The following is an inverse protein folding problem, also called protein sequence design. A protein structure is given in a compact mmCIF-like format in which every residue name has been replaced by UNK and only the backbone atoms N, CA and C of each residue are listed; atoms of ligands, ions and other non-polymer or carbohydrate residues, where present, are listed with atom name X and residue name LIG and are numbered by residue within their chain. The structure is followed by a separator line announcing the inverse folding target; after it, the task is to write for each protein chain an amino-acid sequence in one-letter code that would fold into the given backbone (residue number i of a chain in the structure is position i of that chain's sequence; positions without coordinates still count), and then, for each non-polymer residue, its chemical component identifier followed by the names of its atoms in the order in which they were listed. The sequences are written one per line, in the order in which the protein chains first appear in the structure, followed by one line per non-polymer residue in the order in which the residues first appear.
data_IF_619043748750
#
_entry.id   IF_619043748750
#
_cell.length_a   1.000
_cell.length_b   1.000
_cell.length_c   1.000
_cell.angle_alpha   90.00
_cell.angle_beta   90.00
_cell.angle_gamma   90.00
#
_symmetry.space_group_name_H-M   'P 1'
#
loop_
_entity.id
_entity.type
_entity.pdbx_description
1 polymer ?
#
# COMPACT_ATOMS: atom_id res chain seq x y z
N UNK A 1 17.36 4.73 14.00
CA UNK A 1 17.43 4.40 12.36
C UNK A 1 16.66 3.13 12.26
N UNK A 2 15.77 2.89 10.99
CA UNK A 2 14.84 2.30 10.38
C UNK A 2 15.29 1.34 9.82
N UNK A 3 15.02 -0.03 9.60
CA UNK A 3 15.57 -1.24 8.87
C UNK A 3 14.23 -1.39 7.78
N UNK A 4 14.67 -1.24 6.74
CA UNK A 4 13.88 -1.24 5.57
C UNK A 4 12.82 -2.71 4.96
N UNK A 5 13.88 -3.62 5.56
CA UNK A 5 13.86 -4.82 4.77
C UNK A 5 12.28 -5.35 5.67
N UNK A 6 12.06 -4.59 6.76
CA UNK A 6 11.22 -4.82 7.91
C UNK A 6 9.99 -4.04 7.83
N UNK A 7 10.02 -2.69 7.29
CA UNK A 7 9.03 -1.54 6.73
C UNK A 7 8.15 -1.72 6.08
N UNK A 8 6.55 -2.20 6.34
CA UNK A 8 5.58 -2.08 5.71
C UNK A 8 5.44 -1.57 4.14
N UNK A 9 5.98 -0.21 4.62
CA UNK A 9 5.72 0.90 4.04
C UNK A 9 6.65 0.70 2.79
N UNK A 10 7.91 0.26 3.12
CA UNK A 10 8.88 0.08 1.63
C UNK A 10 8.90 -1.24 1.47
N UNK A 11 7.94 -2.32 2.03
CA UNK A 11 7.31 -3.69 1.14
C UNK A 11 6.65 -3.18 -0.08
N UNK A 12 5.86 -2.46 0.47
CA UNK A 12 4.38 -2.36 -0.37
C UNK A 12 4.91 -1.36 -1.47
N UNK A 13 5.69 -0.69 -1.04
CA UNK A 13 5.69 0.96 -2.54
C UNK A 13 6.95 0.40 -3.36
N UNK A 14 8.21 -0.10 -2.90
CA UNK A 14 9.73 -0.10 -3.20
C UNK A 14 10.20 -1.39 -3.18
N UNK A 15 9.86 -2.72 -2.77
CA UNK A 15 10.57 -3.82 -2.49
C UNK A 15 9.98 -4.40 -4.11
N UNK A 16 10.77 -5.31 -4.66
CA UNK A 16 11.02 -6.12 -6.07
C UNK A 16 10.72 -6.91 -5.87
N UNK A 17 10.05 -8.18 -6.18
CA UNK A 17 9.71 -9.46 -6.51
C UNK A 17 8.74 -10.07 -5.29
N UNK A 18 9.01 -11.23 -4.67
CA UNK A 18 8.16 -11.93 -3.78
C UNK A 18 8.80 -11.27 -2.86
N UNK A 19 7.39 -11.34 -1.57
CA UNK A 19 7.37 -11.46 -0.03
C UNK A 19 8.25 -13.04 0.66
N UNK A 20 8.47 -13.04 1.32
CA UNK A 20 9.53 -13.84 2.22
C UNK A 20 7.83 -14.39 2.71
N UNK A 21 7.67 -15.27 3.46
CA UNK A 21 6.40 -15.89 4.33
C UNK A 21 6.26 -14.98 5.37
N UNK A 22 7.40 -14.40 6.17
CA UNK A 22 7.64 -13.65 7.35
C UNK A 22 7.05 -12.14 6.84
N UNK A 23 7.42 -12.28 5.39
CA UNK A 23 7.31 -10.40 4.58
C UNK A 23 5.91 -10.03 4.61
N UNK A 24 4.85 -11.50 4.10
CA UNK A 24 4.08 -12.11 3.50
C UNK A 24 3.00 -11.69 5.10
N UNK A 25 3.13 -12.17 5.86
CA UNK A 25 2.64 -12.06 7.29
C UNK A 25 2.53 -11.20 7.86
N UNK A 26 3.72 -10.19 7.78
CA UNK A 26 4.01 -8.74 8.13
C UNK A 26 2.82 -7.31 7.58
N UNK A 27 3.11 -7.74 5.92
CA UNK A 27 2.09 -6.95 5.23
C UNK A 27 0.30 -6.81 4.82
N UNK A 28 -0.22 -8.05 5.60
CA UNK A 28 -1.45 -8.84 5.95
C UNK A 28 -2.28 -7.27 6.01
N UNK A 29 -3.20 -7.26 5.21
CA UNK A 29 -4.29 -5.88 5.59
C UNK A 29 -3.81 -4.81 4.55
N UNK A 30 -2.22 -4.99 4.52
CA UNK A 30 -1.82 -3.61 3.91
C UNK A 30 -1.61 -3.92 2.10
N UNK A 31 -2.31 -2.98 1.42
CA UNK A 31 -2.46 -2.77 0.07
C UNK A 31 -1.16 -1.72 -0.64
N UNK A 32 -1.07 -0.45 0.50
CA UNK A 32 -0.11 0.34 -0.22
C UNK A 32 0.48 1.57 1.09
N UNK A 33 1.37 1.37 1.37
CA UNK A 33 1.95 2.34 2.44
C UNK A 33 1.89 1.81 3.88
N UNK A 34 2.01 2.44 4.64
CA UNK A 34 1.98 2.25 6.20
C UNK A 34 1.72 3.22 7.44
N UNK A 35 0.91 3.21 8.28
CA UNK A 35 0.76 4.61 8.93
C UNK A 35 1.07 4.18 10.73
N UNK A 36 1.42 2.76 10.94
CA UNK A 36 1.40 2.70 12.18
C UNK A 36 2.15 3.50 13.19
N UNK A 37 4.15 3.76 12.21
CA UNK A 37 4.73 5.03 13.13
C UNK A 37 3.95 5.93 13.58
N UNK A 38 3.09 6.43 12.50
CA UNK A 38 2.28 8.17 13.17
C UNK A 38 1.12 8.19 13.47
N UNK A 39 0.09 6.67 13.77
CA UNK A 39 -0.31 6.34 14.57
C UNK A 39 -0.04 6.16 15.79
N UNK A 40 1.29 5.62 16.30
CA UNK A 40 1.73 5.72 17.66
C UNK A 40 2.60 6.79 18.20
N UNK A 41 2.64 8.25 17.24
CA UNK A 41 2.81 9.23 17.34
C UNK A 41 2.36 9.90 18.57
N UNK A 42 2.56 10.84 19.35
CA UNK A 42 1.76 11.36 20.63
C UNK A 42 1.81 12.78 20.12
N UNK A 43 2.64 13.13 19.02
CA UNK A 43 2.58 14.63 18.48
C UNK A 43 1.35 14.78 17.27
N UNK A 44 1.36 13.69 16.61
CA UNK A 44 0.42 13.06 15.27
C UNK A 44 -1.14 12.67 16.12
N UNK A 45 -1.06 12.86 17.73
CA UNK A 45 -2.79 12.41 17.71
C UNK A 45 -3.12 13.91 18.34
N UNK A 46 -2.55 14.47 17.82
CA UNK A 46 -3.11 16.37 18.18
C UNK A 46 -2.89 16.75 16.85
N UNK A 47 -2.28 16.37 16.05
CA UNK A 47 -2.19 17.47 14.88
C UNK A 47 -3.71 17.78 14.01
N UNK A 48 -3.70 18.95 13.68
CA UNK A 48 -5.13 19.10 13.16
C UNK A 48 -5.03 18.40 11.83
N UNK A 49 -6.53 17.59 11.29
CA UNK A 49 -6.94 17.53 9.86
C UNK A 49 -6.95 18.63 9.14
N UNK A 50 -6.43 18.65 7.65
CA UNK A 50 -6.72 19.85 7.15
C UNK A 50 -7.66 18.97 5.86
N UNK A 51 -8.76 19.60 6.08
CA UNK A 51 -9.86 19.38 4.72
C UNK A 51 -9.39 19.79 3.35
N UNK A 52 -9.23 19.12 2.66
CA UNK A 52 -8.84 19.50 1.54
C UNK A 52 -7.88 20.16 0.59
N UNK A 53 -7.39 20.82 0.23
CA UNK A 53 -6.30 21.04 -1.08
C UNK A 53 -5.77 19.86 -1.82
N UNK A 54 -4.31 19.80 -1.96
CA UNK A 54 -3.58 19.48 -3.12
C UNK A 54 -3.40 17.58 -3.13
N UNK A 55 -3.90 17.16 -0.98
CA UNK A 55 -3.24 16.48 -0.79
C UNK A 55 -4.27 15.69 0.39
N UNK A 56 -6.02 16.35 -0.43
CA UNK A 56 -7.02 15.81 0.43
C UNK A 56 -7.36 14.41 -0.54
N UNK A 57 -7.67 13.29 0.32
CA UNK A 57 -8.14 11.77 -0.20
C UNK A 57 -8.67 12.23 -1.45
N UNK A 58 -8.28 10.94 -2.52
CA UNK A 58 -8.80 10.96 -3.77
C UNK A 58 -9.61 10.06 -3.73
N UNK A 59 -11.34 10.38 -4.09
CA UNK A 59 -12.32 9.73 -3.69
C UNK A 59 -12.09 8.19 -4.48
N UNK A 60 -11.38 8.18 -6.18
CA UNK A 60 -11.14 7.01 -6.99
C UNK A 60 -10.44 5.78 -5.52
N UNK A 61 -9.84 6.10 -4.59
CA UNK A 61 -9.33 4.61 -4.09
C UNK A 61 -10.65 4.59 -2.82
N UNK A 62 -11.68 5.07 -2.74
CA UNK A 62 -12.43 4.97 -1.48
C UNK A 62 -13.08 3.43 -1.72
N UNK A 63 -13.26 2.63 -0.53
CA UNK A 63 -13.64 1.07 -0.83
C UNK A 63 -12.70 0.11 -1.81
N UNK A 64 -11.54 0.69 -1.55
CA UNK A 64 -10.71 -0.40 -2.33
C UNK A 64 -10.21 -1.89 -1.85
N UNK A 65 -10.59 -3.07 -2.23
CA UNK A 65 -11.08 -3.98 -1.74
C UNK A 65 -9.55 -4.52 -2.63
N UNK A 66 -8.96 -5.86 -1.82
CA UNK A 66 -8.00 -6.28 -1.87
C UNK A 66 -8.16 -7.40 -3.38
N UNK A 67 -9.57 -8.24 -3.59
CA UNK A 67 -9.67 -8.71 -4.43
C UNK A 67 -9.69 -7.86 -5.25
N UNK A 68 -10.10 -7.12 -5.56
CA UNK A 68 -10.15 -6.05 -7.32
C UNK A 68 -9.43 -5.90 -7.58
N UNK A 69 -8.12 -5.70 -6.84
CA UNK A 69 -6.30 -5.56 -7.22
C UNK A 69 -6.00 -6.96 -7.90
N UNK A 70 -6.71 -7.97 -7.58
CA UNK A 70 -5.60 -9.00 -7.98
C UNK A 70 -6.16 -9.03 -9.65
N UNK A 71 -7.56 -8.78 -10.10
CA UNK A 71 -8.04 -8.65 -11.69
C UNK A 71 -7.94 -7.71 -12.41
N UNK A 72 -6.99 -6.22 -11.91
CA UNK A 72 -6.17 -5.40 -12.57
C UNK A 72 -5.92 -5.60 -13.71
N UNK A 73 -5.90 -4.97 -14.84
CA UNK A 73 -5.23 -5.05 -16.34
C UNK A 73 -4.39 -3.96 -16.04
N UNK A 74 -3.50 -3.57 -17.22
CA UNK A 74 -2.31 -3.19 -17.23
C UNK A 74 -3.37 -1.82 -17.47
N UNK A 75 -4.28 -1.54 -18.19
CA UNK A 75 -5.22 -0.23 -18.41
C UNK A 75 -5.69 0.15 -17.47
N UNK A 76 -6.57 -0.53 -16.81
CA UNK A 76 -7.04 -0.27 -15.17
C UNK A 76 -6.21 0.73 -14.62
N UNK A 77 -4.98 -0.15 -14.28
CA UNK A 77 -3.89 0.23 -13.54
C UNK A 77 -2.90 1.44 -13.95
N UNK A 78 -3.11 1.66 -15.50
CA UNK A 78 -2.46 3.08 -16.23
C UNK A 78 -3.68 4.70 -16.24
N UNK A 79 -5.10 4.22 -15.64
CA UNK A 79 -5.64 5.29 -15.56
C UNK A 79 -5.72 5.79 -13.82
N UNK A 80 -5.19 4.31 -13.01
CA UNK A 80 -5.21 4.80 -11.25
C UNK A 80 -3.84 5.61 -10.92
N UNK A 81 -2.99 5.20 -11.99
CA UNK A 81 -1.81 5.68 -11.07
C UNK A 81 -1.20 7.23 -12.05
N UNK A 82 -2.03 7.21 -12.50
CA UNK A 82 -2.20 9.07 -13.25
C UNK A 82 -2.05 10.01 -11.53
N UNK A 83 -1.05 11.31 -12.18
CA UNK A 83 -0.46 11.76 -10.60
C UNK A 83 -1.00 11.30 -9.45
N UNK A 84 -0.47 9.81 -9.04
CA UNK A 84 -0.26 9.17 -8.16
C UNK A 84 1.14 8.67 -7.56
N UNK A 85 1.32 8.17 -6.20
CA UNK A 85 2.60 7.44 -5.66
C UNK A 85 2.47 6.21 -6.43
N UNK A 86 1.11 5.82 -6.12
CA UNK A 86 0.98 4.41 -6.68
C UNK A 86 1.57 3.56 -7.84
N UNK A 87 2.04 4.22 -9.02
CA UNK A 87 2.75 4.24 -9.96
C UNK A 87 4.15 3.48 -9.67
N UNK A 88 4.77 4.20 -8.37
CA UNK A 88 5.91 3.54 -8.04
C UNK A 88 5.63 1.60 -7.75
N UNK A 89 5.35 1.51 -7.01
CA UNK A 89 4.85 -0.32 -6.75
C UNK A 89 5.32 -1.03 -8.29
N UNK A 90 4.09 -0.57 -9.14
CA UNK A 90 3.84 -1.25 -10.13
C UNK A 90 2.84 -2.26 -10.23
N UNK A 91 1.58 -2.45 -11.40
CA UNK A 91 1.22 -3.38 -10.91
C UNK A 91 1.31 -4.48 -10.79
N UNK A 92 2.56 -5.20 -11.27
CA UNK A 92 2.72 -6.42 -10.45
C UNK A 92 2.95 -6.27 -8.69
N UNK A 93 3.47 -5.47 -8.20
CA UNK A 93 3.58 -5.00 -7.06
C UNK A 93 1.92 -4.48 -6.08
N UNK A 94 1.13 -4.18 -6.73
CA UNK A 94 -0.34 -3.97 -6.21
C UNK A 94 -0.80 -5.52 -6.06
N UNK A 95 -0.72 -6.42 -6.84
CA UNK A 95 -1.04 -7.65 -7.32
C UNK A 95 0.01 -8.22 -6.23
N UNK A 96 0.74 -8.50 -5.95
CA UNK A 96 1.29 -8.96 -4.78
C UNK A 96 1.07 -8.74 -3.43
N UNK A 97 1.13 -7.53 -3.18
CA UNK A 97 0.37 -6.81 -2.29
C UNK A 97 -1.13 -7.32 -1.94
N UNK A 98 -1.84 -7.21 -2.44
CA UNK A 98 -2.88 -8.11 -2.54
C UNK A 98 -3.15 -9.24 -2.66
N UNK A 99 -2.75 -10.22 -2.91
CA UNK A 99 -1.98 -11.84 -2.64
C UNK A 99 -2.20 -11.56 -0.80
N UNK A 100 -0.80 -11.16 -0.89
CA UNK A 100 -0.63 -10.50 0.90
C UNK A 100 -1.53 -10.40 1.21
N UNK A 101 -2.33 -9.25 1.49
CA UNK A 101 -2.74 -8.72 2.24
C UNK A 101 -4.46 -9.76 2.43
N UNK A 102 -4.77 -10.56 1.45
CA UNK A 102 -6.05 -11.96 1.81
C UNK A 102 -5.69 -12.43 2.38
N UNK A 103 -4.11 -13.28 2.45
CA UNK A 103 -3.37 -14.07 2.90
C UNK A 103 -3.25 -15.01 2.19
N UNK A 104 -3.22 -15.19 1.01
CA UNK A 104 -2.86 -16.24 -0.18
C UNK A 104 -1.35 -15.94 0.10
N UNK A 105 -0.60 -17.34 0.00
CA UNK A 105 0.70 -17.04 0.14
C UNK A 105 0.99 -18.56 -1.13
N UNK A 106 1.68 -17.61 -2.41
CA UNK A 106 2.57 -18.58 -3.18
C UNK A 106 3.66 -19.72 -2.17
N UNK A 107 3.12 -20.76 -2.93
CA UNK A 107 3.75 -21.61 -1.79
C UNK A 107 5.51 -21.97 -1.79
#
# INVERSE_FOLDING_TARGET
MVDANWCISYLTIEHIGPFTPVQAKATRGSLFGCDRCQEGCPYNQKAPVQPGGPFAFDPRWEGLEPAKVLGWSEREFEALKVKSPVKRAGLEGWVRNAKAALGEQDP
#
